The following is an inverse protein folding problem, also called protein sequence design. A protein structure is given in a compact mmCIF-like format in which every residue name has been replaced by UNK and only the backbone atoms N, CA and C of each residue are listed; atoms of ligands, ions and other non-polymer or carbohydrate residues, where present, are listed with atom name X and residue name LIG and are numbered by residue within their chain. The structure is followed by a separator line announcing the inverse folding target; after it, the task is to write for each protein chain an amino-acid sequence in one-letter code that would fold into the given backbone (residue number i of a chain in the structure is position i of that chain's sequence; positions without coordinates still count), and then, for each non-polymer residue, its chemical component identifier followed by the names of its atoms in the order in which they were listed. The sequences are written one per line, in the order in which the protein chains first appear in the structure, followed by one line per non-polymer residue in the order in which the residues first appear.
data_IF_291206547111
#
_entry.id   IF_291206547111
#
_cell.length_a   1.000
_cell.length_b   1.000
_cell.length_c   1.000
_cell.angle_alpha   90.00
_cell.angle_beta   90.00
_cell.angle_gamma   90.00
#
_symmetry.space_group_name_H-M   'P 1'
#
loop_
_entity.id
_entity.type
_entity.pdbx_description
1 polymer ?
#
# COMPACT_ATOMS: atom_id res chain seq x y z
N UNK A 1 6.38 2.37 -16.65
CA UNK A 1 5.72 2.89 -16.23
C UNK A 1 6.07 4.18 -14.93
N UNK A 2 5.38 4.70 -14.79
CA UNK A 2 5.92 6.24 -14.06
C UNK A 2 5.92 5.44 -12.35
N UNK A 3 7.02 5.98 -11.73
CA UNK A 3 7.07 5.70 -10.30
C UNK A 3 6.41 6.50 -9.64
N UNK A 4 5.36 6.24 -9.19
CA UNK A 4 4.15 6.61 -8.12
C UNK A 4 5.08 6.69 -6.82
N UNK A 5 4.83 7.60 -6.24
CA UNK A 5 5.66 7.58 -5.07
C UNK A 5 4.39 7.86 -4.03
N UNK A 6 4.80 7.15 -2.93
CA UNK A 6 3.52 7.36 -2.01
C UNK A 6 3.76 8.18 -0.77
N UNK A 7 3.13 8.86 -0.40
CA UNK A 7 3.54 9.86 0.72
C UNK A 7 2.44 10.05 1.71
N UNK A 8 2.05 9.33 2.51
CA UNK A 8 1.04 9.26 3.31
C UNK A 8 1.22 10.52 4.31
N UNK A 9 -0.17 11.21 4.77
CA UNK A 9 0.03 11.93 6.11
C UNK A 9 -0.63 11.23 7.02
N UNK A 10 -0.53 11.70 8.02
CA UNK A 10 -1.00 10.92 9.50
C UNK A 10 -2.66 10.28 9.64
N UNK A 11 -3.28 11.26 8.70
CA UNK A 11 -4.79 10.76 9.02
C UNK A 11 -4.97 9.43 8.03
N UNK A 12 -4.30 9.45 6.46
CA UNK A 12 -4.46 8.03 5.91
C UNK A 12 -3.68 6.89 6.54
N UNK A 13 -2.27 7.48 7.32
CA UNK A 13 -1.64 6.32 8.11
C UNK A 13 -2.79 5.81 9.21
N UNK A 14 -3.35 6.43 9.89
CA UNK A 14 -4.06 6.07 11.24
C UNK A 14 -5.65 5.68 10.35
N UNK A 15 -6.06 6.12 8.73
CA UNK A 15 -7.19 5.17 8.62
C UNK A 15 -6.50 3.74 7.98
N UNK A 16 -5.77 3.55 7.49
CA UNK A 16 -4.86 2.15 6.83
C UNK A 16 -4.65 1.12 7.95
N UNK A 17 -4.00 1.16 9.05
CA UNK A 17 -3.50 0.77 9.96
C UNK A 17 -4.50 -0.38 10.67
N UNK A 18 -5.54 -0.16 10.45
CA UNK A 18 -6.57 -0.86 11.09
C UNK A 18 -6.80 -1.96 10.10
N UNK A 19 -6.72 -1.61 9.41
CA UNK A 19 -7.19 -2.53 7.91
C UNK A 19 -5.90 -3.80 7.70
N UNK A 20 -5.32 -3.42 8.21
CA UNK A 20 -3.88 -4.60 8.19
C UNK A 20 -4.12 -5.23 9.33
N UNK A 21 -4.97 -4.91 10.78
CA UNK A 21 -4.97 -5.44 12.06
C UNK A 21 -5.67 -6.39 11.77
N UNK A 22 -6.67 -6.06 11.00
CA UNK A 22 -7.94 -7.08 11.11
C UNK A 22 -7.91 -8.28 10.54
N UNK A 23 -6.68 -8.90 10.19
CA UNK A 23 -6.36 -10.42 9.56
C UNK A 23 -7.01 -10.69 8.74
N UNK A 24 -7.77 -9.76 7.73
CA UNK A 24 -8.82 -10.53 7.00
C UNK A 24 -7.68 -9.94 5.44
N UNK A 25 -6.53 -11.10 5.35
CA UNK A 25 -5.49 -10.60 4.23
C UNK A 25 -6.09 -10.62 2.59
N UNK A 26 -7.00 -11.45 2.64
CA UNK A 26 -7.86 -11.49 1.16
C UNK A 26 -8.81 -10.73 0.32
N UNK A 27 -9.02 -9.29 1.65
CA UNK A 27 -9.61 -8.33 0.54
C UNK A 27 -8.86 -7.31 -0.13
N UNK A 28 -9.93 -6.71 -1.35
CA UNK A 28 -8.62 -5.77 -1.94
C UNK A 28 -8.58 -4.20 -0.61
N UNK A 29 -9.15 -4.16 0.17
CA UNK A 29 -8.58 -3.22 0.93
C UNK A 29 -7.55 -3.35 1.71
N UNK A 30 -7.48 -4.80 2.11
CA UNK A 30 -6.14 -5.08 2.69
C UNK A 30 -5.10 -5.22 1.72
N UNK A 31 -5.02 -5.41 0.80
CA UNK A 31 -3.78 -5.25 -0.18
C UNK A 31 -3.68 -3.71 -0.56
N UNK A 32 -3.90 -3.07 -0.55
CA UNK A 32 -4.15 -2.08 -0.83
C UNK A 32 -3.54 -0.98 0.14
N UNK A 33 -4.20 -1.24 0.87
CA UNK A 33 -3.53 -0.48 2.51
C UNK A 33 -2.32 -1.36 3.06
N UNK A 34 -1.85 -2.50 3.18
CA UNK A 34 -1.05 -3.19 3.21
C UNK A 34 0.30 -2.31 1.87
N UNK A 35 0.42 -2.35 0.27
CA UNK A 35 0.95 -1.56 -0.39
C UNK A 35 1.39 -0.38 -0.23
N UNK A 36 0.10 0.07 0.45
CA UNK A 36 0.38 1.82 0.29
C UNK A 36 1.22 2.58 1.95
N UNK A 37 0.58 1.84 2.92
CA UNK A 37 1.52 1.51 4.10
C UNK A 37 2.88 1.06 3.83
N UNK A 38 3.53 0.24 3.45
CA UNK A 38 4.43 -0.18 2.86
C UNK A 38 5.43 0.17 2.00
N UNK A 39 4.90 0.97 0.84
CA UNK A 39 5.80 1.35 -0.05
C UNK A 39 5.57 3.29 0.35
N UNK A 40 5.17 3.85 1.96
CA UNK A 40 5.35 4.85 2.27
C UNK A 40 6.71 5.78 2.36
N UNK A 41 6.75 6.62 1.82
CA UNK A 41 7.86 7.86 1.52
C UNK A 41 7.85 8.91 2.89
N UNK A 42 6.92 8.95 3.51
CA UNK A 42 6.67 9.93 4.66
C UNK A 42 7.51 9.32 5.91
N UNK A 43 7.35 10.08 7.19
CA UNK A 43 8.14 10.15 8.35
C UNK A 43 7.31 8.93 9.11
N UNK A 44 6.28 8.52 8.50
CA UNK A 44 5.19 7.74 9.53
C UNK A 44 6.00 6.16 8.84
N UNK A 45 6.61 5.98 7.35
CA UNK A 45 6.63 5.05 6.89
C UNK A 45 7.69 3.88 7.32
N UNK A 46 7.53 2.96 7.55
CA UNK A 46 8.03 1.60 7.75
C UNK A 46 8.94 0.96 6.63
N UNK A 47 9.75 0.93 6.26
CA UNK A 47 10.83 0.46 4.97
C UNK A 47 10.63 -0.98 4.91
N UNK A 48 9.96 -1.26 4.17
CA UNK A 48 9.93 -2.68 3.65
C UNK A 48 10.15 -2.67 2.16
N UNK A 49 11.11 -3.76 1.83
CA UNK A 49 11.11 -4.11 0.14
C UNK A 49 10.07 -4.54 -0.50
N UNK A 50 10.17 -4.20 -2.05
CA UNK A 50 9.05 -4.69 -2.83
C UNK A 50 8.50 -6.10 -2.60
N UNK A 51 10.05 -6.84 -2.90
CA UNK A 51 10.54 -8.44 -3.01
C UNK A 51 9.14 -9.03 -1.46
N UNK A 52 9.56 -8.31 -0.81
CA UNK A 52 9.02 -8.37 1.09
C UNK A 52 7.06 -8.13 0.54
N UNK A 53 6.90 -7.36 0.03
CA UNK A 53 5.70 -7.14 -0.07
C UNK A 53 4.92 -7.87 -1.41
N UNK A 54 5.89 -8.38 -2.23
CA UNK A 54 5.05 -9.30 -3.26
C UNK A 54 4.80 -10.81 -2.54
N UNK A 55 6.21 -11.13 -1.84
CA UNK A 55 6.33 -12.54 -1.12
C UNK A 55 5.08 -12.20 -0.10
N UNK A 56 4.73 -11.64 0.74
CA UNK A 56 3.55 -11.32 1.77
C UNK A 56 2.23 -11.41 0.92
N UNK A 57 1.90 -10.49 -0.15
CA UNK A 57 0.61 -10.65 -0.80
C UNK A 57 0.61 -11.40 -1.93
N UNK A 58 1.19 -12.70 -2.21
CA UNK A 58 1.24 -13.19 -3.45
C UNK A 58 0.89 -12.29 -4.54
N UNK A 59 1.09 -11.38 -4.84
CA UNK A 59 1.15 -10.60 -6.05
C UNK A 59 2.33 -9.89 -6.65
N UNK A 60 2.58 -10.09 -8.21
CA UNK A 60 3.75 -9.60 -8.92
C UNK A 60 4.06 -7.84 -8.28
N UNK A 61 4.92 -7.76 -8.73
CA UNK A 61 5.06 -5.71 -9.17
C UNK A 61 4.03 -5.17 -9.43
N UNK A 62 3.65 -5.23 -10.80
CA UNK A 62 2.41 -4.70 -12.00
C UNK A 62 1.42 -3.91 -10.97
N UNK A 63 1.07 -5.33 -9.95
CA UNK A 63 -0.21 -5.37 -9.04
C UNK A 63 -0.01 -3.82 -8.02
N UNK A 64 1.11 -4.10 -7.48
CA UNK A 64 1.86 -2.85 -6.41
C UNK A 64 1.86 -1.59 -7.18
N UNK A 65 2.48 -1.62 -8.59
CA UNK A 65 2.15 -0.44 -9.42
C UNK A 65 1.09 0.19 -9.59
N UNK A 66 -0.15 -0.70 -10.00
CA UNK A 66 -1.26 -0.42 -10.18
C UNK A 66 -2.07 0.67 -8.87
N UNK A 67 -1.88 -0.21 -7.61
CA UNK A 67 -1.90 0.27 -6.44
C UNK A 67 -1.75 1.37 -6.18
N UNK A 68 -0.81 1.65 -6.82
CA UNK A 68 0.46 3.06 -6.22
C UNK A 68 -0.35 4.23 -6.99
N UNK A 69 -0.81 3.85 -8.79
CA UNK A 69 -1.65 4.39 -9.39
C UNK A 69 -2.80 5.38 -8.88
N UNK A 70 -3.64 4.19 -8.79
CA UNK A 70 -5.20 4.71 -8.34
C UNK A 70 -4.85 5.36 -6.93
N UNK A 71 -4.12 5.10 -5.67
CA UNK A 71 -4.29 6.04 -4.98
C UNK A 71 -3.38 7.26 -5.20
N UNK A 72 -2.64 7.89 -5.96
CA UNK A 72 -2.34 9.08 -6.25
C UNK A 72 -3.15 9.58 -7.21
N UNK A 73 -3.72 8.89 -8.46
CA UNK A 73 -4.74 9.76 -9.25
C UNK A 73 -6.24 9.54 -8.73
N UNK A 74 -6.33 9.47 -7.35
CA UNK A 74 -7.66 9.39 -6.89
C UNK A 74 -8.56 8.37 -7.09
N UNK A 75 -8.02 7.03 -8.00
CA UNK A 75 -9.02 6.27 -7.92
C UNK A 75 -9.43 4.97 -7.56
N UNK A 76 -8.88 5.11 -6.21
CA UNK A 76 -9.26 4.01 -5.48
C UNK A 76 -10.84 3.53 -4.59
N UNK A 77 -11.60 3.47 -5.75
CA UNK A 77 -12.56 2.69 -5.87
C UNK A 77 -12.86 1.57 -5.02
#
# INVERSE_FOLDING_TARGET
MARYRIKLSRSEVEELTPIINKGFHLSQAFRAAYVLLNCDESEYSHKVTYERISEVLRIGMRTIDRIKKRFVEGDLS
#
